data_IF_350944841081
#
_entry.id   IF_350944841081
#
_cell.length_a   1.000
_cell.length_b   1.000
_cell.length_c   1.000
_cell.angle_alpha   90.00
_cell.angle_beta   90.00
_cell.angle_gamma   90.00
#
_symmetry.space_group_name_H-M   'P 1'
#
loop_
_entity.id
_entity.type
_entity.pdbx_description
1 polymer ?
#
# COMPACT_ATOMS: atom_id res chain seq x y z
N UNK A 1 15.13 21.04 31.62
CA UNK A 1 14.19 21.00 30.23
C UNK A 1 13.17 22.27 30.51
N UNK A 2 13.43 23.47 29.83
CA UNK A 2 12.52 24.68 29.82
C UNK A 2 10.88 23.86 29.59
N UNK A 3 9.98 24.32 29.89
CA UNK A 3 8.84 24.26 29.73
C UNK A 3 8.57 24.75 28.26
N UNK A 4 7.75 24.47 27.01
CA UNK A 4 7.39 25.21 25.95
C UNK A 4 6.29 25.81 26.34
N UNK A 5 6.02 26.84 25.76
CA UNK A 5 4.56 27.34 26.08
C UNK A 5 3.75 27.26 24.57
N UNK A 6 2.40 27.40 24.98
CA UNK A 6 1.27 27.19 24.07
C UNK A 6 2.17 28.10 22.34
N UNK A 7 2.20 29.51 22.41
CA UNK A 7 2.73 30.37 21.75
C UNK A 7 3.63 29.51 21.10
N UNK A 8 5.14 29.39 21.40
CA UNK A 8 6.29 28.72 21.19
C UNK A 8 6.01 27.16 20.42
N UNK A 9 4.68 26.62 20.96
CA UNK A 9 4.59 25.18 20.18
C UNK A 9 4.05 25.74 18.79
N UNK A 10 2.90 26.77 18.84
CA UNK A 10 2.57 26.99 17.64
C UNK A 10 3.38 27.34 16.79
N UNK A 11 4.27 28.56 16.82
CA UNK A 11 5.11 29.06 16.19
C UNK A 11 5.98 27.58 15.31
N UNK A 12 6.28 26.76 16.26
CA UNK A 12 7.19 25.50 15.68
C UNK A 12 6.08 24.63 14.31
N UNK A 13 4.79 24.39 14.87
CA UNK A 13 4.07 23.79 13.89
C UNK A 13 4.05 24.68 12.80
N UNK A 14 3.34 26.12 12.99
CA UNK A 14 3.65 26.88 11.89
C UNK A 14 4.48 26.66 11.07
N UNK A 15 5.88 26.95 11.45
CA UNK A 15 7.20 26.88 10.73
C UNK A 15 7.35 25.67 10.00
N UNK A 16 6.79 24.62 10.15
CA UNK A 16 6.90 23.09 9.88
C UNK A 16 5.80 23.19 8.59
N UNK A 17 4.54 23.39 8.69
CA UNK A 17 3.87 23.61 7.72
C UNK A 17 3.00 24.86 7.14
N UNK A 18 3.64 26.04 7.56
CA UNK A 18 3.15 27.33 6.84
C UNK A 18 3.50 27.73 4.93
N UNK A 19 4.95 26.75 4.47
CA UNK A 19 4.77 26.85 3.33
C UNK A 19 5.16 25.67 2.89
N UNK A 20 4.21 24.57 3.33
CA UNK A 20 3.34 23.27 2.46
C UNK A 20 3.02 23.50 1.41
N UNK A 21 4.05 23.37 -0.02
CA UNK A 21 3.39 23.77 -1.05
C UNK A 21 2.28 22.46 -2.09
N UNK A 22 2.16 21.29 -1.29
CA UNK A 22 1.36 20.32 -1.38
C UNK A 22 -0.25 20.47 -0.07
N UNK A 23 -0.07 21.41 0.04
CA UNK A 23 -1.27 21.70 1.15
C UNK A 23 -2.52 21.28 0.62
N UNK A 24 -3.25 21.02 -0.67
CA UNK A 24 -3.96 20.85 -1.64
C UNK A 24 -3.57 19.45 -2.28
N UNK A 25 -4.65 18.15 -2.08
CA UNK A 25 -4.27 17.45 -3.27
C UNK A 25 -4.31 17.06 -4.81
N UNK A 26 -4.59 18.91 -5.00
CA UNK A 26 -4.43 19.43 -6.75
C UNK A 26 -2.87 19.79 -6.68
N UNK A 27 -2.02 19.94 -5.46
CA UNK A 27 -0.92 20.44 -5.81
C UNK A 27 0.48 19.11 -5.48
N UNK A 28 -0.26 17.85 -5.53
CA UNK A 28 0.99 17.07 -5.24
C UNK A 28 1.60 17.10 -5.93
N UNK A 29 2.85 16.46 -5.90
CA UNK A 29 3.51 15.94 -7.43
C UNK A 29 3.06 15.01 -8.15
N UNK A 30 3.66 15.26 -9.92
CA UNK A 30 2.88 14.69 -10.73
C UNK A 30 3.05 13.09 -11.03
N UNK A 31 2.95 11.81 -10.79
CA UNK A 31 3.08 10.48 -11.08
C UNK A 31 4.24 10.90 -12.10
N UNK A 32 4.31 11.48 -13.69
CA UNK A 32 5.15 11.68 -14.76
C UNK A 32 6.41 11.46 -13.92
N UNK A 33 6.61 12.02 -12.73
CA UNK A 33 7.95 12.41 -12.17
C UNK A 33 8.73 10.44 -11.76
N UNK A 34 7.92 9.96 -11.85
CA UNK A 34 8.20 8.11 -11.66
C UNK A 34 8.98 7.66 -12.88
N UNK A 35 9.92 7.13 -12.55
CA UNK A 35 11.07 6.18 -13.55
C UNK A 35 9.73 5.30 -14.20
N UNK A 36 10.85 5.16 -15.73
CA UNK A 36 9.16 3.67 -16.07
C UNK A 36 8.21 3.80 -16.36
N UNK A 37 7.33 4.42 -15.57
CA UNK A 37 5.39 5.05 -15.40
C UNK A 37 5.08 4.70 -16.53
N UNK A 38 5.49 5.50 -17.83
CA UNK A 38 5.27 5.57 -18.86
C UNK A 38 5.16 4.06 -19.96
N UNK A 39 6.31 3.07 -19.26
CA UNK A 39 6.55 1.89 -20.00
C UNK A 39 5.39 1.23 -19.45
N UNK A 40 5.62 1.05 -18.24
CA UNK A 40 4.47 0.56 -17.06
C UNK A 40 3.23 0.39 -17.33
N UNK A 41 2.74 1.84 -17.34
CA UNK A 41 1.71 1.88 -18.11
C UNK A 41 0.96 1.44 -19.44
N UNK A 42 1.61 1.70 -20.63
CA UNK A 42 1.28 1.36 -21.64
C UNK A 42 1.38 -0.38 -21.90
N UNK A 43 2.00 -1.32 -20.91
CA UNK A 43 2.34 -2.82 -21.03
C UNK A 43 0.56 -3.28 -20.44
N UNK A 44 0.56 -2.26 -19.21
CA UNK A 44 -0.72 -2.43 -18.36
C UNK A 44 -1.77 -2.18 -19.68
N UNK A 45 -1.89 -1.13 -20.65
CA UNK A 45 -3.00 -0.87 -21.42
C UNK A 45 -3.09 -2.21 -22.28
N UNK A 46 -2.07 -2.87 -22.51
CA UNK A 46 -1.90 -4.20 -23.43
C UNK A 46 -2.48 -5.19 -22.69
N UNK A 47 -1.99 -5.43 -21.82
CA UNK A 47 -2.09 -6.47 -21.23
C UNK A 47 -4.09 -6.29 -20.94
N UNK A 48 -5.05 -4.94 -20.50
CA UNK A 48 -6.47 -5.09 -20.33
C UNK A 48 -6.86 -5.02 -21.41
N UNK A 49 -6.54 -4.65 -22.77
CA UNK A 49 -7.14 -4.84 -24.37
C UNK A 49 -6.66 -5.74 -24.97
N UNK A 50 -5.85 -6.50 -24.31
CA UNK A 50 -5.89 -8.31 -25.17
C UNK A 50 -6.07 -9.05 -24.22
N UNK A 51 -6.88 -9.18 -23.14
CA UNK A 51 -7.60 -10.01 -21.82
C UNK A 51 -6.22 -10.87 -21.60
N UNK A 52 -5.06 -10.35 -21.56
CA UNK A 52 -4.17 -10.77 -20.90
C UNK A 52 -4.31 -11.11 -19.33
N UNK A 53 -3.98 -12.03 -18.43
CA UNK A 53 -4.15 -12.23 -17.40
C UNK A 53 -3.17 -11.86 -16.84
N UNK A 54 -3.66 -10.70 -15.55
CA UNK A 54 -2.42 -9.97 -14.75
C UNK A 54 -2.29 -10.97 -13.03
N UNK A 55 -1.45 -11.01 -12.41
CA UNK A 55 -1.08 -10.88 -11.26
C UNK A 55 -0.12 -9.90 -10.60
N UNK A 56 -0.94 -10.00 -9.52
CA UNK A 56 -0.81 -8.94 -8.42
C UNK A 56 -0.27 -9.96 -7.70
N UNK A 57 1.13 -9.57 -7.17
CA UNK A 57 1.96 -9.90 -6.06
C UNK A 57 2.32 -8.43 -4.94
N UNK A 58 1.58 -9.01 -3.51
CA UNK A 58 1.69 -8.17 -2.42
C UNK A 58 2.50 -8.66 -2.02
N UNK A 59 2.90 -7.83 -0.46
CA UNK A 59 3.61 -8.45 0.81
C UNK A 59 2.33 -8.93 1.70
N UNK A 60 2.91 -9.38 2.85
CA UNK A 60 2.05 -9.56 3.67
C UNK A 60 1.72 -8.60 5.21
N UNK A 61 2.38 -7.75 4.93
CA UNK A 61 2.42 -6.28 5.96
C UNK A 61 1.17 -5.63 5.69
N UNK A 62 0.85 -4.31 6.61
CA UNK A 62 -0.14 -3.78 6.37
C UNK A 62 0.09 -3.05 4.76
N UNK A 63 1.18 -2.26 4.33
CA UNK A 63 1.80 -1.56 3.51
C UNK A 63 1.12 -2.44 2.29
N UNK A 64 1.84 -3.72 2.11
CA UNK A 64 1.65 -4.32 0.79
C UNK A 64 0.15 -5.39 1.03
N UNK A 65 -0.71 -5.31 2.17
CA UNK A 65 -2.01 -5.41 2.07
C UNK A 65 -2.52 -4.20 1.39
N UNK A 66 -2.76 -3.07 2.35
CA UNK A 66 -3.39 -2.01 1.39
C UNK A 66 -2.72 -1.74 0.06
N UNK A 67 -1.16 -1.89 -0.95
CA UNK A 67 -0.82 -1.69 -1.75
C UNK A 67 -1.82 -2.56 -2.97
N UNK A 68 -1.63 -4.17 -2.80
CA UNK A 68 -2.69 -4.88 -2.81
C UNK A 68 -4.27 -4.58 -2.91
N UNK A 69 -4.78 -4.43 -1.91
CA UNK A 69 -6.13 -3.55 -1.70
C UNK A 69 -6.47 -2.61 -2.83
N UNK A 70 -5.65 -1.64 -2.99
CA UNK A 70 -5.47 -0.08 -3.99
C UNK A 70 -5.65 -0.99 -5.40
N UNK A 71 -4.71 -2.05 -5.82
CA UNK A 71 -4.74 -2.21 -6.91
C UNK A 71 -5.55 -3.48 -7.27
N UNK A 72 -6.47 -4.28 -6.78
CA UNK A 72 -7.37 -5.26 -7.00
C UNK A 72 -8.72 -4.16 -6.64
N UNK A 73 -8.89 -3.08 -6.18
CA UNK A 73 -10.30 -2.13 -5.84
C UNK A 73 -10.42 -1.32 -7.22
N UNK A 74 -9.21 -1.00 -7.30
CA UNK A 74 -8.76 -0.17 -8.57
C UNK A 74 -9.30 -0.90 -9.82
N UNK A 75 -8.79 -2.06 -10.15
CA UNK A 75 -9.32 -2.76 -11.38
C UNK A 75 -10.65 -3.29 -11.42
N UNK A 76 -11.04 -3.83 -10.07
CA UNK A 76 -12.20 -4.74 -9.86
C UNK A 76 -13.22 -3.19 -10.20
N UNK A 77 -13.43 -1.63 -10.25
CA UNK A 77 -14.03 -0.50 -10.20
C UNK A 77 -14.37 -0.49 -11.64
N UNK A 78 -13.20 -1.25 -12.56
CA UNK A 78 -13.35 -0.92 -14.15
C UNK A 78 -13.62 -2.28 -14.54
N UNK A 79 -14.54 -3.40 -13.90
CA UNK A 79 -14.74 -4.42 -14.39
C UNK A 79 -14.02 -5.30 -14.82
N UNK A 80 -12.29 -5.59 -14.70
CA UNK A 80 -11.27 -6.05 -15.11
C UNK A 80 -10.88 -7.07 -13.78
N UNK A 81 -10.75 -8.24 -14.14
CA UNK A 81 -10.35 -9.12 -13.23
C UNK A 81 -9.04 -9.33 -12.99
N UNK A 82 -8.46 -9.02 -12.08
CA UNK A 82 -7.14 -9.57 -12.15
C UNK A 82 -6.94 -10.89 -10.94
N UNK A 83 -5.83 -11.51 -11.04
CA UNK A 83 -5.44 -12.63 -10.01
C UNK A 83 -4.70 -11.66 -8.91
N UNK A 84 -4.67 -12.36 -8.01
CA UNK A 84 -3.65 -11.91 -6.81
C UNK A 84 -2.79 -13.02 -6.00
N UNK A 85 -1.83 -12.95 -5.20
CA UNK A 85 -1.23 -13.55 -4.61
C UNK A 85 -0.33 -12.74 -3.17
N UNK A 86 -0.66 -13.39 -1.84
CA UNK A 86 0.19 -12.50 -0.72
C UNK A 86 0.96 -13.80 -0.23
N UNK A 87 2.13 -13.31 -0.25
CA UNK A 87 2.89 -14.24 0.17
C UNK A 87 3.11 -14.79 1.73
N UNK A 88 2.59 -16.01 2.05
CA UNK A 88 2.48 -16.63 3.42
C UNK A 88 4.32 -16.56 3.57
N UNK A 89 4.34 -15.81 4.77
CA UNK A 89 5.67 -15.21 5.54
C UNK A 89 6.74 -16.82 5.99
N UNK A 90 5.95 -17.80 6.37
CA UNK A 90 6.68 -19.23 6.11
C UNK A 90 6.77 -20.20 5.41
N UNK A 91 5.94 -19.97 4.45
CA UNK A 91 6.41 -20.80 3.34
C UNK A 91 6.60 -20.62 2.38
N UNK A 92 6.49 -18.92 1.46
CA UNK A 92 7.04 -18.37 -0.15
C UNK A 92 7.94 -17.41 0.75
N UNK A 93 8.30 -16.64 2.20
CA UNK A 93 9.56 -15.80 2.52
C UNK A 93 8.66 -14.25 2.09
N UNK A 94 9.52 -13.50 1.71
CA UNK A 94 9.15 -11.75 1.70
C UNK A 94 9.14 -11.82 0.03
N UNK A 95 7.81 -11.26 0.17
CA UNK A 95 7.72 -10.57 -1.68
C UNK A 95 7.68 -11.60 -2.67
N UNK A 96 8.23 -11.24 -3.61
CA UNK A 96 8.15 -12.26 -5.01
C UNK A 96 9.46 -12.85 -4.67
N UNK A 97 9.04 -14.31 -4.93
CA UNK A 97 9.64 -15.38 -4.71
C UNK A 97 9.86 -16.79 -5.86
N UNK A 98 10.65 -17.07 -6.24
CA UNK A 98 10.99 -18.02 -6.78
C UNK A 98 9.81 -18.88 -6.70
N UNK A 99 9.38 -19.86 -5.30
CA UNK A 99 8.70 -20.51 -5.22
C UNK A 99 7.34 -20.42 -5.78
N UNK A 100 6.89 -18.63 -5.82
CA UNK A 100 5.90 -17.78 -5.66
C UNK A 100 5.36 -18.11 -7.79
N UNK A 101 6.93 -17.97 -7.69
CA UNK A 101 6.84 -18.03 -9.55
C UNK A 101 6.58 -19.21 -10.08
N UNK A 102 6.85 -20.09 -9.34
CA UNK A 102 6.81 -21.73 -9.96
C UNK A 102 5.24 -21.88 -10.31
N UNK A 103 4.30 -21.26 -9.74
CA UNK A 103 2.98 -21.06 -9.77
C UNK A 103 2.69 -20.09 -10.82
N UNK A 104 2.97 -19.64 -11.77
CA UNK A 104 2.89 -18.73 -12.43
C UNK A 104 3.45 -18.92 -14.20
N UNK A 105 2.00 -19.53 -14.14
CA UNK A 105 2.47 -19.98 -15.77
C UNK A 105 2.62 -18.88 -16.81
N UNK A 106 1.41 -17.63 -16.79
CA UNK A 106 1.42 -16.70 -18.12
C UNK A 106 0.68 -15.55 -17.50
N UNK A 107 1.09 -14.35 -18.37
CA UNK A 107 0.55 -13.38 -18.46
C UNK A 107 1.46 -11.88 -17.59
N UNK A 108 0.80 -10.96 -17.20
CA UNK A 108 1.62 -9.70 -16.61
C UNK A 108 2.15 -9.86 -15.00
N UNK A 109 2.74 -9.77 -14.49
CA UNK A 109 3.26 -9.82 -13.20
C UNK A 109 3.68 -8.78 -12.82
N UNK A 110 2.72 -8.14 -11.74
CA UNK A 110 2.97 -6.94 -11.32
C UNK A 110 3.17 -6.35 -9.38
N UNK A 111 4.25 -6.50 -8.82
CA UNK A 111 4.51 -6.53 -7.54
C UNK A 111 3.98 -5.02 -6.67
N UNK A 112 3.72 -4.90 -5.86
CA UNK A 112 3.22 -4.08 -4.87
C UNK A 112 3.74 -4.32 -3.44
N UNK A 113 4.56 -3.66 -3.14
CA UNK A 113 5.00 -2.77 -1.83
C UNK A 113 6.44 -3.88 -1.86
N UNK A 114 7.01 -4.32 -2.80
CA UNK A 114 7.77 -5.50 -2.74
C UNK A 114 8.29 -5.91 -4.47
N UNK A 115 9.85 -6.57 -4.46
CA UNK A 115 10.15 -7.03 -6.15
C UNK A 115 11.41 -6.06 -5.79
N UNK A 116 11.95 -5.44 -5.57
CA UNK A 116 13.13 -4.60 -5.70
C UNK A 116 14.28 -5.26 -5.44
N UNK A 117 14.62 -6.80 -4.77
CA UNK A 117 15.15 -7.37 -4.05
C UNK A 117 15.17 -8.61 -5.19
N UNK A 118 13.94 -9.13 -5.77
CA UNK A 118 13.29 -9.94 -6.28
C UNK A 118 14.24 -10.79 -7.61
N UNK A 119 15.71 -10.39 -7.37
CA UNK A 119 16.45 -11.02 -8.89
C UNK A 119 16.49 -12.17 -9.52
N UNK A 120 16.43 -13.32 -8.25
CA UNK A 120 16.50 -14.64 -9.01
C UNK A 120 14.83 -15.21 -9.22
N UNK A 121 13.93 -14.70 -8.74
CA UNK A 121 12.44 -14.58 -8.93
C UNK A 121 12.29 -13.81 -10.10
N UNK A 122 13.16 -12.80 -10.64
CA UNK A 122 12.71 -12.01 -12.32
C UNK A 122 13.59 -12.56 -13.06
N UNK A 123 14.82 -13.46 -13.06
CA UNK A 123 15.14 -14.07 -13.79
C UNK A 123 14.63 -15.44 -14.44
N UNK A 124 13.37 -15.81 -13.72
CA UNK A 124 12.70 -16.99 -13.49
C UNK A 124 11.54 -16.59 -14.33
N UNK A 125 11.09 -15.57 -13.94
CA UNK A 125 9.94 -15.11 -14.96
C UNK A 125 9.95 -14.76 -16.40
N UNK A 126 11.51 -14.01 -16.60
CA UNK A 126 12.01 -13.74 -17.90
C UNK A 126 12.41 -15.27 -18.88
N UNK A 127 12.65 -16.62 -18.09
CA UNK A 127 12.93 -17.55 -18.99
C UNK A 127 11.55 -18.06 -19.22
N UNK A 128 10.20 -17.68 -18.17
CA UNK A 128 9.11 -18.35 -19.14
C UNK A 128 8.51 -17.30 -19.72
N UNK A 129 9.12 -15.93 -19.71
CA UNK A 129 8.78 -15.07 -21.35
C UNK A 129 7.42 -14.19 -20.54
N UNK A 130 7.64 -13.83 -18.95
CA UNK A 130 6.41 -13.08 -18.19
C UNK A 130 7.19 -12.05 -18.07
N UNK A 131 6.45 -11.10 -18.55
CA UNK A 131 6.79 -9.52 -17.88
C UNK A 131 6.61 -9.39 -16.86
N UNK A 132 7.19 -8.34 -16.24
CA UNK A 132 7.53 -8.11 -14.74
C UNK A 132 7.16 -6.45 -14.53
N UNK A 133 6.49 -5.73 -14.27
CA UNK A 133 6.35 -4.63 -13.78
C UNK A 133 6.30 -4.79 -11.74
N UNK A 134 7.70 -3.89 -11.93
CA UNK A 134 7.56 -3.75 -9.68
C UNK A 134 7.68 -2.32 -9.66
N UNK A 135 6.65 -2.52 -8.49
CA UNK A 135 6.19 -1.17 -7.84
C UNK A 135 6.39 -1.53 -5.92
N UNK A 136 7.56 -0.49 -5.59
CA UNK A 136 8.22 -0.92 -4.88
C UNK A 136 8.66 0.71 -4.06
N UNK A 137 8.85 0.90 -2.33
CA UNK A 137 9.64 1.80 -2.53
C UNK A 137 10.90 1.33 -1.36
N UNK A 138 11.37 0.03 -1.26
CA UNK A 138 12.47 -0.36 -0.59
C UNK A 138 13.97 -0.27 -1.31
N UNK A 139 15.30 0.20 -0.42
CA UNK A 139 15.72 0.64 -0.75
C UNK A 139 16.65 -0.57 -2.06
N UNK A 140 17.05 0.31 -3.05
CA UNK A 140 17.41 -0.68 -4.08
C UNK A 140 18.98 -1.18 -3.75
N UNK A 141 19.29 -2.84 -4.13
CA UNK A 141 20.37 -3.08 -3.69
C UNK A 141 21.34 -3.17 -4.37
N UNK A 142 22.62 -3.99 -4.83
CA UNK A 142 23.09 -3.96 -5.95
C UNK A 142 22.78 -4.68 -7.53
N UNK A 143 22.32 -5.54 -6.94
CA UNK A 143 21.52 -6.76 -8.11
C UNK A 143 20.36 -6.28 -8.12
N UNK A 144 20.10 -5.50 -9.55
CA UNK A 144 18.83 -5.01 -9.88
C UNK A 144 17.61 -6.00 -10.96
N UNK A 145 17.03 -6.41 -10.47
CA UNK A 145 15.74 -7.38 -10.46
C UNK A 145 15.77 -7.15 -12.23
N UNK A 146 15.60 -8.09 -13.13
CA UNK A 146 15.14 -8.02 -14.67
C UNK A 146 13.53 -7.84 -14.76
N UNK A 147 13.49 -6.55 -14.95
CA UNK A 147 11.54 -6.42 -15.40
C UNK A 147 11.54 -5.49 -16.25
N UNK A 148 10.58 -5.31 -16.65
CA UNK A 148 10.00 -4.40 -18.08
C UNK A 148 10.09 -3.48 -17.73
N UNK A 149 9.81 -2.99 -16.26
CA UNK A 149 9.67 -1.47 -15.89
C UNK A 149 9.69 -1.54 -14.14
N UNK A 150 10.15 -0.55 -13.43
CA UNK A 150 10.58 -0.64 -12.02
C UNK A 150 10.21 0.87 -11.94
N UNK A 151 9.22 0.80 -11.01
CA UNK A 151 8.29 2.20 -10.38
C UNK A 151 8.96 2.02 -8.95
N UNK A 152 10.37 2.69 -8.43
CA UNK A 152 10.53 2.91 -7.28
C UNK A 152 11.09 4.41 -7.18
N UNK A 153 10.81 5.24 -6.08
CA UNK A 153 11.24 6.70 -5.99
C UNK A 153 12.99 6.54 -5.56
N UNK A 154 13.17 5.22 -5.04
CA UNK A 154 14.72 5.45 -4.93
C UNK A 154 15.97 4.92 -5.66
N UNK A 155 14.76 4.82 -6.75
CA UNK A 155 16.37 4.27 -8.19
C UNK A 155 16.93 5.91 -8.46
N UNK A 156 18.28 5.63 -8.79
CA UNK A 156 19.17 6.62 -9.29
C UNK A 156 18.75 7.69 -10.17
N UNK A 157 18.36 7.22 -10.71
CA UNK A 157 17.78 7.76 -12.04
C UNK A 157 16.23 8.69 -11.80
N UNK A 158 15.68 7.97 -11.14
CA UNK A 158 13.75 8.38 -10.81
C UNK A 158 14.07 9.74 -9.78
N UNK A 159 12.96 10.46 -11.09
CA UNK A 159 13.04 12.24 -10.72
C UNK A 159 11.64 12.71 -9.98
N UNK A 160 10.81 11.45 -9.38
CA UNK A 160 10.44 11.67 -8.37
C UNK A 160 10.79 12.39 -6.98
N UNK A 161 10.12 13.66 -6.54
CA UNK A 161 10.79 14.56 -5.90
C UNK A 161 11.12 13.71 -4.27
N UNK A 162 9.88 12.84 -3.76
CA UNK A 162 9.41 12.31 -2.50
C UNK A 162 9.92 10.99 -2.20
N UNK A 163 11.18 10.85 -1.84
CA UNK A 163 11.37 9.17 -1.82
C UNK A 163 11.66 8.01 -0.86
N UNK A 164 11.12 9.18 0.20
CA UNK A 164 10.30 8.27 1.66
C UNK A 164 8.61 8.56 1.19
N UNK A 165 8.39 7.76 0.32
CA UNK A 165 6.66 7.34 0.19
C UNK A 165 6.90 5.65 0.41
N UNK A 166 5.15 5.47 1.14
CA UNK A 166 5.36 4.23 1.45
C UNK A 166 4.51 3.43 -0.01
N UNK A 167 4.96 2.17 0.09
CA UNK A 167 4.43 0.90 -1.26
C UNK A 167 2.76 1.21 -1.27
N UNK A 168 2.48 1.66 -1.18
CA UNK A 168 0.66 1.62 -1.04
C UNK A 168 1.03 3.19 -1.88
N UNK A 169 1.53 3.81 -1.47
CA UNK A 169 1.72 5.24 -2.39
C UNK A 169 2.28 5.19 -3.63
N UNK A 170 3.15 4.94 -3.71
CA UNK A 170 3.89 4.36 -5.16
C UNK A 170 2.35 2.99 -6.15
N UNK A 171 2.04 2.43 -5.11
CA UNK A 171 0.61 1.59 -6.16
C UNK A 171 -0.08 2.48 -6.46
N UNK A 172 -0.93 3.40 -5.85
CA UNK A 172 -1.92 4.79 -5.54
C UNK A 172 -1.30 5.80 -7.40
N UNK A 173 -0.27 6.04 -6.89
CA UNK A 173 0.51 6.45 -8.38
C UNK A 173 0.03 5.81 -9.43
N UNK A 174 0.65 4.65 -9.23
CA UNK A 174 0.62 3.71 -10.82
C UNK A 174 -0.91 3.62 -10.92
N UNK A 175 -1.91 3.45 -10.23
CA UNK A 175 -3.31 3.67 -10.35
C UNK A 175 -3.57 4.48 -10.96
N UNK A 176 -2.76 5.69 -11.05
CA UNK A 176 -3.43 7.05 -11.28
C UNK A 176 -2.90 7.24 -12.64
N UNK A 177 -1.78 6.50 -12.56
CA UNK A 177 -1.35 6.76 -14.05
C UNK A 177 -1.81 6.07 -15.10
N UNK A 178 -2.13 4.89 -14.75
CA UNK A 178 -3.09 3.59 -15.61
C UNK A 178 -4.40 4.43 -16.13
N UNK A 179 -5.16 4.94 -15.29
CA UNK A 179 -6.53 5.51 -15.29
C UNK A 179 -6.06 6.71 -16.38
N UNK A 180 -5.26 7.39 -16.28
CA UNK A 180 -4.65 8.54 -16.93
C UNK A 180 -4.40 8.22 -18.51
N UNK A 181 -3.86 7.18 -18.66
CA UNK A 181 -3.31 6.39 -19.84
C UNK A 181 -4.27 6.05 -20.62
N UNK A 182 -5.75 5.66 -19.56
CA UNK A 182 -7.16 4.24 -20.05
C UNK A 182 -7.91 5.76 -20.42
N UNK A 183 -7.84 6.61 -19.90
CA UNK A 183 -8.97 8.13 -20.03
C UNK A 183 -9.95 7.28 -19.57
N UNK A 184 -9.75 6.72 -17.60
CA UNK A 184 -10.79 6.10 -17.06
C UNK A 184 -11.45 7.28 -16.08
N UNK A 185 -12.55 7.65 -15.83
CA UNK A 185 -13.14 8.24 -14.50
C UNK A 185 -13.27 7.48 -13.12
N UNK A 186 -12.21 7.80 -12.80
CA UNK A 186 -11.83 7.08 -11.29
C UNK A 186 -11.40 8.54 -10.25
N UNK A 187 -12.31 8.53 -9.45
CA UNK A 187 -11.87 9.61 -8.41
C UNK A 187 -10.58 8.87 -7.44
N UNK A 188 -9.27 9.76 -7.66
CA UNK A 188 -8.31 9.12 -6.57
C UNK A 188 -8.30 9.26 -5.63
N UNK A 189 -9.17 10.34 -5.36
CA UNK A 189 -8.80 10.90 -3.39
C UNK A 189 -10.09 9.85 -2.98
N UNK A 190 -10.23 8.47 -2.95
CA UNK A 190 -11.23 8.09 -2.49
C UNK A 190 -10.46 7.00 -2.20
N UNK A 191 -9.19 6.70 -2.25
CA UNK A 191 -8.07 5.79 -1.07
C UNK A 191 -7.39 6.72 -0.43
N UNK A 192 -7.29 7.79 -0.07
CA UNK A 192 -6.95 8.52 1.14
C UNK A 192 -6.92 7.83 2.28
N UNK A 193 -8.12 7.26 2.78
CA UNK A 193 -8.23 6.63 3.73
C UNK A 193 -7.51 5.20 4.24
N UNK A 194 -7.20 4.07 2.73
CA UNK A 194 -6.20 3.14 2.43
C UNK A 194 -4.83 3.84 2.48
N UNK A 195 -4.26 4.69 1.77
CA UNK A 195 -3.37 5.66 2.12
C UNK A 195 -2.73 5.92 3.26
N UNK A 196 -3.91 6.65 4.33
CA UNK A 196 -3.27 6.85 5.70
C UNK A 196 -3.04 6.10 6.41
N UNK A 197 -3.78 4.97 6.33
CA UNK A 197 -3.42 3.78 7.08
C UNK A 197 -2.27 3.38 6.51
N UNK A 198 -1.88 2.85 5.66
CA UNK A 198 -0.03 2.71 5.19
C UNK A 198 0.87 3.45 5.47
N UNK A 199 0.50 4.57 5.39
CA UNK A 199 2.05 5.64 5.48
C UNK A 199 2.35 6.11 6.81
N UNK A 200 0.97 5.39 7.66
CA UNK A 200 1.37 5.48 9.48
C UNK A 200 1.77 4.23 10.08
N UNK A 201 1.05 3.07 8.91
CA UNK A 201 1.86 1.19 9.50
C UNK A 201 3.05 1.49 9.20
N UNK A 202 3.60 2.04 8.22
CA UNK A 202 4.99 1.82 7.95
C UNK A 202 5.90 2.98 8.13
N UNK A 203 5.49 3.87 9.48
CA UNK A 203 5.87 4.61 10.07
C UNK A 203 6.56 5.51 9.38
N UNK A 204 5.96 6.02 8.20
CA UNK A 204 6.68 7.19 7.05
C UNK A 204 6.93 8.20 7.66
N UNK A 205 8.20 8.47 7.23
CA UNK A 205 8.77 10.45 7.79
C UNK A 205 7.21 11.28 7.12
N UNK A 206 7.04 12.35 8.26
CA UNK A 206 6.11 13.00 7.87
C UNK A 206 6.64 14.47 6.94
N UNK A 207 7.23 14.10 5.92
CA UNK A 207 7.28 14.88 4.95
C UNK A 207 6.10 15.95 4.26
N UNK A 208 6.15 16.72 3.67
CA UNK A 208 5.05 18.18 3.03
C UNK A 208 3.80 17.03 2.18
N UNK A 209 4.13 15.92 1.76
CA UNK A 209 3.51 15.05 0.94
C UNK A 209 2.65 14.13 1.92
N UNK A 210 3.67 13.43 2.62
CA UNK A 210 3.03 12.42 3.84
C UNK A 210 2.42 13.18 4.36
N UNK A 211 2.39 14.22 5.11
CA UNK A 211 1.57 15.16 6.01
C UNK A 211 0.11 15.10 5.41
N UNK A 212 0.07 15.67 4.40
CA UNK A 212 -1.00 16.30 3.74
C UNK A 212 -1.69 14.91 3.05
N UNK A 213 -1.10 13.73 3.15
CA UNK A 213 -2.17 12.46 2.57
C UNK A 213 -2.72 12.13 3.63
N UNK A 214 -1.56 12.26 5.09
CA UNK A 214 -2.62 11.52 6.28
C UNK A 214 -3.16 12.45 6.57
N UNK A 215 -3.19 13.94 6.60
CA UNK A 215 -4.53 14.75 7.13
C UNK A 215 -5.71 14.46 6.43
N UNK A 216 -5.62 14.50 5.73
CA UNK A 216 -6.57 14.28 4.70
C UNK A 216 -7.19 12.50 4.58
N UNK A 217 -6.76 11.98 5.13
CA UNK A 217 -6.85 10.41 4.85
C UNK A 217 -7.45 10.23 6.48
N UNK A 218 -6.80 10.60 7.32
CA UNK A 218 -7.78 10.57 8.81
C UNK A 218 -9.07 11.14 8.72
N UNK A 219 -9.05 11.85 7.96
CA UNK A 219 -11.05 12.97 7.65
C UNK A 219 -11.89 12.13 6.62
N UNK A 220 -10.58 11.31 6.28
CA UNK A 220 -11.81 10.06 4.64
C UNK A 220 -11.77 9.05 5.84
N UNK A 221 -11.17 8.73 6.55
CA UNK A 221 -11.77 7.33 7.29
C UNK A 221 -13.16 7.40 7.90
N UNK A 222 -12.62 8.64 8.77
CA UNK A 222 -14.12 8.87 9.48
C UNK A 222 -15.57 8.86 8.81
N UNK A 223 -15.26 9.48 7.52
CA UNK A 223 -16.71 9.60 6.81
C UNK A 223 -16.22 8.24 5.21
N UNK A 224 -15.39 6.80 5.65
CA UNK A 224 -15.55 6.24 4.40
C UNK A 224 -16.77 5.67 4.63
N UNK A 225 -16.69 5.29 2.88
CA UNK A 225 -18.27 4.39 2.26
C UNK A 225 -17.65 2.81 2.24
N UNK A 226 -16.45 2.45 2.80
CA UNK A 226 -15.86 1.27 3.38
C UNK A 226 -16.40 0.17 4.63
N UNK A 227 -17.02 -1.06 4.33
CA UNK A 227 -17.77 -1.56 5.48
C UNK A 227 -16.37 -1.38 6.31
N UNK A 228 -15.12 -1.59 6.36
CA UNK A 228 -13.91 -2.28 7.00
C UNK A 228 -13.78 -0.84 7.69
N UNK A 229 -13.77 0.25 7.14
CA UNK A 229 -13.71 1.42 8.39
C UNK A 229 -14.73 2.22 9.27
N UNK A 230 -16.55 1.70 8.34
CA UNK A 230 -17.30 2.08 8.93
C UNK A 230 -17.10 1.32 10.34
N UNK A 231 -16.76 -0.30 10.40
CA UNK A 231 -17.14 -0.99 11.32
C UNK A 231 -15.69 -0.46 12.70
N UNK A 232 -14.48 -0.42 12.01
CA UNK A 232 -13.78 0.61 12.83
C UNK A 232 -13.88 1.79 13.52
N UNK A 233 -14.38 2.58 12.83
CA UNK A 233 -15.02 3.60 13.74
C UNK A 233 -15.93 3.53 14.66
N UNK A 234 -17.21 2.06 14.58
CA UNK A 234 -18.06 2.16 15.04
C UNK A 234 -18.11 1.56 16.74
N UNK A 235 -16.05 0.97 16.54
CA UNK A 235 -15.54 0.18 17.65
C UNK A 235 -14.46 1.53 18.54
N UNK A 236 -14.34 2.36 17.78
CA UNK A 236 -12.83 2.94 18.33
C UNK A 236 -14.18 4.21 19.05
N UNK A 237 -15.38 4.27 18.64
CA UNK A 237 -16.18 6.01 19.40
C UNK A 237 -15.81 7.01 19.79
N UNK A 238 -14.99 7.43 18.50
CA UNK A 238 -14.27 9.00 18.72
C UNK A 238 -14.86 9.66 17.35
N UNK A 239 -14.53 11.02 17.90
CA UNK A 239 -15.53 11.79 17.09
C UNK A 239 -14.17 12.63 16.19
N UNK A 240 -12.78 12.43 16.71
CA UNK A 240 -11.17 12.95 16.17
C UNK A 240 -10.73 11.92 16.02
N UNK A 241 -9.96 11.13 14.85
CA UNK A 241 -9.71 10.13 14.13
C UNK A 241 -8.15 11.01 14.30
N UNK A 242 -6.80 10.04 14.82
CA UNK A 242 -5.61 10.77 15.32
C UNK A 242 -4.72 9.52 15.05
N UNK A 243 -3.53 10.09 14.19
CA UNK A 243 -2.46 9.08 13.11
C UNK A 243 -2.17 7.35 14.85
N UNK A 244 -2.01 7.95 16.38
CA UNK A 244 -2.21 6.83 17.03
C UNK A 244 -3.29 6.06 17.28
N UNK A 245 -4.36 5.97 16.93
CA UNK A 245 -5.79 5.47 16.68
C UNK A 245 -4.97 4.47 15.61
N UNK A 246 -4.76 4.94 14.63
CA UNK A 246 -4.15 3.90 13.47
C UNK A 246 -2.73 3.20 13.69
N UNK A 247 -1.89 3.68 14.14
CA UNK A 247 -0.49 3.36 14.53
C UNK A 247 -0.61 2.08 15.98
N UNK A 248 -1.62 2.39 16.72
CA UNK A 248 -1.36 2.04 18.02
C UNK A 248 -2.32 0.61 18.00
N UNK A 249 -3.88 1.21 17.11
CA UNK A 249 -5.23 0.14 17.37
C UNK A 249 -5.14 -0.66 15.99
N UNK A 250 -4.92 -0.13 14.89
CA UNK A 250 -5.74 -0.46 13.88
C UNK A 250 -4.46 -1.29 13.18
N UNK A 251 -3.50 -0.54 12.46
CA UNK A 251 -2.00 -1.27 11.71
C UNK A 251 -1.94 -2.48 12.94
N UNK A 252 -1.67 -2.95 14.08
CA UNK A 252 -1.72 -3.53 14.73
C UNK A 252 -2.43 -5.19 14.56
N UNK A 253 -3.16 -4.68 14.74
CA UNK A 253 -4.48 -6.01 14.44
C UNK A 253 -4.65 -6.33 12.77
N UNK A 254 -4.07 -5.52 12.03
CA UNK A 254 -3.97 -6.24 10.15
C UNK A 254 -2.61 -6.59 9.86
N UNK A 255 -1.47 -5.97 10.79
CA UNK A 255 -0.30 -6.66 11.12
C UNK A 255 -0.72 -8.24 11.69
N UNK A 256 -1.19 -8.55 12.22
CA UNK A 256 -1.62 -9.99 13.21
C UNK A 256 -1.86 -10.82 12.10
N UNK A 257 -2.34 -10.69 11.37
CA UNK A 257 -2.89 -11.48 10.14
C UNK A 257 -1.33 -12.16 9.07
N UNK A 258 -0.50 -11.39 9.00
CA UNK A 258 0.49 -11.61 8.25
C UNK A 258 1.68 -12.55 8.96
N UNK A 259 1.45 -12.15 10.72
CA UNK A 259 2.59 -12.67 11.77
C UNK A 259 2.47 -13.77 12.10
N UNK A 260 0.83 -14.18 12.33
CA UNK A 260 0.46 -15.43 13.29
C UNK A 260 -0.25 -16.63 12.16
N UNK A 261 -0.52 -16.11 10.86
CA UNK A 261 -1.47 -16.87 9.64
C UNK A 261 -1.37 -16.35 8.42
N UNK A 262 -2.53 -16.00 7.64
CA UNK A 262 -2.44 -15.67 6.45
C UNK A 262 -2.68 -14.38 6.49
N UNK A 263 -2.10 -13.19 5.69
CA UNK A 263 -2.27 -11.74 5.46
C UNK A 263 -3.73 -11.75 4.62
N UNK A 264 -4.37 -12.74 3.59
CA UNK A 264 -5.28 -12.66 3.00
C UNK A 264 -6.67 -11.84 4.06
N UNK A 265 -6.76 -12.26 5.48
CA UNK A 265 -7.67 -12.37 6.29
C UNK A 265 -7.79 -10.21 5.91
N UNK A 266 -6.48 -9.87 6.05
CA UNK A 266 -6.77 -8.85 6.51
C UNK A 266 -6.94 -7.90 4.81
N UNK A 267 -6.51 -8.23 3.88
CA UNK A 267 -6.99 -8.06 2.62
C UNK A 267 -8.42 -8.23 2.52
N UNK A 268 -9.17 -9.60 2.98
CA UNK A 268 -10.00 -9.62 2.94
C UNK A 268 -11.41 -8.72 3.69
N UNK A 269 -11.11 -8.38 4.54
CA UNK A 269 -11.50 -7.46 5.45
C UNK A 269 -11.64 -5.97 4.66
N UNK A 270 -10.34 -5.29 4.30
CA UNK A 270 -10.53 -3.99 3.83
C UNK A 270 -11.23 -3.92 2.62
N UNK A 271 -11.25 -5.46 1.54
CA UNK A 271 -12.38 -5.37 0.02
C UNK A 271 -13.63 -5.68 0.77
N UNK A 272 -13.94 -6.19 1.86
CA UNK A 272 -15.32 -6.09 2.48
C UNK A 272 -16.56 -5.45 1.61
N UNK A 273 -17.68 -6.12 1.33
CA UNK A 273 -18.60 -5.00 0.64
C UNK A 273 -19.75 -5.04 1.48
N UNK A 274 -20.19 -5.74 2.60
CA UNK A 274 -20.98 -5.56 3.54
C UNK A 274 -20.80 -5.92 4.99
N UNK A 275 -21.52 -5.61 5.99
CA UNK A 275 -21.19 -4.89 7.76
C UNK A 275 -20.68 -7.24 7.93
N UNK A 276 -21.42 -7.49 7.32
CA UNK A 276 -21.15 -8.90 7.74
C UNK A 276 -19.80 -10.05 7.50
N UNK A 277 -19.06 -9.90 6.54
CA UNK A 277 -18.32 -10.01 5.71
C UNK A 277 -17.03 -9.14 6.56
N UNK A 278 -17.14 -7.71 7.06
CA UNK A 278 -16.11 -7.12 7.79
C UNK A 278 -16.10 -7.50 8.94
N UNK A 279 -17.41 -7.83 9.59
CA UNK A 279 -17.29 -8.27 11.41
C UNK A 279 -16.35 -10.09 11.57
N UNK A 280 -17.37 -10.87 10.31
CA UNK A 280 -16.47 -12.10 10.58
C UNK A 280 -14.82 -12.05 10.19
N UNK A 281 -14.10 -11.22 9.56
CA UNK A 281 -12.73 -10.72 9.17
C UNK A 281 -12.27 -10.13 10.40
N UNK A 282 -12.74 -8.63 10.86
CA UNK A 282 -12.59 -8.41 11.99
C UNK A 282 -12.11 -9.04 13.24
N UNK A 283 -13.79 -9.94 13.54
CA UNK A 283 -13.44 -11.03 14.61
C UNK A 283 -11.83 -11.90 14.91
N UNK A 284 -12.11 -12.56 13.62
CA UNK A 284 -10.43 -12.77 13.22
C UNK A 284 -9.10 -12.16 13.65
N UNK A 285 -9.13 -11.25 13.13
CA UNK A 285 -8.21 -9.84 13.30
C UNK A 285 -8.22 -9.95 14.40
N UNK A 286 -8.93 -9.35 15.88
CA UNK A 286 -8.49 -9.57 17.22
C UNK A 286 -8.50 -10.71 17.95
N UNK A 287 -8.74 -11.53 17.42
CA UNK A 287 -8.32 -12.93 17.80
C UNK A 287 -6.64 -13.20 17.86
N UNK A 288 -6.14 -12.77 16.58
CA UNK A 288 -4.84 -13.48 16.10
C UNK A 288 -3.96 -11.86 16.46
N UNK A 289 -4.84 -10.86 16.75
CA UNK A 289 -3.57 -9.30 17.53
C UNK A 289 -3.88 -10.24 19.63
N UNK A 290 -4.87 -10.44 19.51
CA UNK A 290 -4.65 -11.03 20.85
C UNK A 290 -3.57 -11.84 21.50
N UNK A 291 -3.85 -12.97 20.98
CA UNK A 291 -2.73 -14.38 21.01
C UNK A 291 -1.17 -13.59 20.60
N UNK A 292 -1.19 -12.96 19.45
CA UNK A 292 0.64 -12.19 19.28
C UNK A 292 0.48 -11.53 20.65
N UNK A 293 -0.20 -10.36 21.12
CA UNK A 293 -0.10 -10.41 22.37
C UNK A 293 0.68 -10.83 23.26
N UNK A 294 -0.20 -12.29 23.69
CA UNK A 294 0.11 -12.87 24.82
C UNK A 294 1.29 -13.33 24.43
N UNK A 295 2.33 -13.81 23.29
CA UNK A 295 3.04 -14.15 23.16
C UNK A 295 4.74 -13.56 23.23
N UNK A 296 3.98 -12.40 22.52
CA UNK A 296 5.04 -11.27 23.30
C UNK A 296 5.29 -11.21 24.50
N UNK A 297 4.30 -10.87 25.74
CA UNK A 297 4.40 -10.96 26.93
C UNK A 297 5.03 -12.18 27.71
N UNK A 298 5.04 -13.86 27.39
CA UNK A 298 5.55 -14.44 27.67
C UNK A 298 6.71 -14.64 27.34
N UNK A 299 7.43 -13.77 26.27
CA UNK A 299 9.07 -13.91 25.87
C UNK A 299 9.34 -12.23 26.45
N UNK A 300 8.76 -11.49 26.82
CA UNK A 300 9.27 -10.33 27.55
C UNK A 300 9.34 -10.86 29.67
N UNK A 301 8.84 -11.61 29.98
CA UNK A 301 9.19 -12.06 30.95
C UNK A 301 10.09 -13.27 31.30
#
# INVERSE_FOLDING_TARGET
>A
MSKITKERLFEILNARHLNNPYSKLASIPSFNNFKDINIATKRVKQAILSGEKITIVGDYDVDGIVSTTIMLDFFNSLGIKVDYIIPNRFEHGYGLSVKIVDNIDSGLVITVDNGITAYEASLKLKEKNIDLIITDHHTVGDKIPVALAIINPKQKDCNFEFKEICGAQVAWYFCAAIKNEMNYDINMSSYLDLLCLAIIADIMPMTSLNYTMVRQGLKKIKNSSREAFKLLNSHLKKDILVSDDIGFTIAPKLNSAGRMDDASIALNFLLSKDQSSAYESLAVLDELNSYRKTIQERISN
#
